data_IF_679067953668
#
_entry.id   IF_679067953668
#
_cell.length_a   1.000
_cell.length_b   1.000
_cell.length_c   1.000
_cell.angle_alpha   90.00
_cell.angle_beta   90.00
_cell.angle_gamma   90.00
#
_symmetry.space_group_name_H-M   'P 1'
#
loop_
_entity.id
_entity.type
_entity.pdbx_description
1 polymer ?
#
# COMPACT_ATOMS: atom_id res chain seq x y z
N UNK A 1 2.77 28.68 28.18
CA UNK A 1 1.63 29.38 27.13
C UNK A 1 1.15 27.90 26.40
N UNK A 2 -0.62 27.55 26.50
CA UNK A 2 -0.91 26.77 26.19
C UNK A 2 -1.11 26.97 24.88
N UNK A 3 -1.70 26.05 23.85
CA UNK A 3 -1.93 26.05 22.56
C UNK A 3 -2.94 25.04 22.56
N UNK A 4 -4.28 25.90 23.31
CA UNK A 4 -5.66 25.20 22.72
C UNK A 4 -5.44 25.32 21.37
N UNK A 5 -5.98 24.45 20.51
CA UNK A 5 -6.41 24.19 19.08
C UNK A 5 -6.99 22.89 19.38
N UNK A 6 -8.33 23.18 19.93
CA UNK A 6 -9.43 21.80 19.73
C UNK A 6 -10.29 22.27 18.39
N UNK A 7 -10.25 21.16 17.58
CA UNK A 7 -11.37 20.72 17.04
C UNK A 7 -11.61 20.94 15.65
N UNK A 8 -10.97 21.71 14.78
CA UNK A 8 -11.51 22.13 13.31
C UNK A 8 -10.27 22.52 12.33
N UNK A 9 -8.95 21.54 13.07
CA UNK A 9 -7.58 21.23 11.92
C UNK A 9 -7.32 20.27 12.20
N UNK A 10 -8.22 18.93 12.22
CA UNK A 10 -7.73 17.81 12.47
C UNK A 10 -7.88 17.01 10.77
N UNK A 11 -7.74 17.76 9.76
CA UNK A 11 -7.78 16.78 8.22
C UNK A 11 -6.21 17.13 7.32
N UNK A 12 -6.06 18.31 7.84
CA UNK A 12 -4.77 18.58 7.01
C UNK A 12 -3.45 17.78 7.13
N UNK A 13 -2.73 17.57 6.86
CA UNK A 13 -0.96 17.07 6.88
C UNK A 13 -0.12 18.43 6.80
N UNK A 14 0.66 18.29 7.92
CA UNK A 14 1.68 19.46 7.66
C UNK A 14 2.39 19.64 6.72
N UNK A 15 2.35 20.87 5.67
CA UNK A 15 3.44 21.11 4.54
C UNK A 15 4.25 20.56 4.29
N UNK A 16 5.08 20.63 5.35
CA UNK A 16 6.37 19.58 5.36
C UNK A 16 6.65 18.23 5.03
N UNK A 17 5.76 17.90 5.76
CA UNK A 17 5.72 16.09 6.15
C UNK A 17 4.64 15.65 4.89
N UNK A 18 3.81 16.70 3.99
CA UNK A 18 2.99 16.60 2.64
C UNK A 18 4.31 15.91 1.55
N UNK A 19 5.02 17.22 1.36
CA UNK A 19 6.59 17.45 0.81
C UNK A 19 7.05 16.16 0.65
N UNK A 20 7.10 16.11 2.04
CA UNK A 20 8.20 14.56 2.41
C UNK A 20 7.30 13.04 1.46
N UNK A 21 6.11 13.02 1.53
CA UNK A 21 5.27 12.27 1.29
C UNK A 21 5.43 11.83 -0.34
N UNK A 22 5.72 13.00 -0.39
CA UNK A 22 5.45 13.40 -2.57
C UNK A 22 7.31 13.10 -2.89
N UNK A 23 7.83 13.39 -1.96
CA UNK A 23 9.47 12.70 -2.51
C UNK A 23 9.49 11.13 -2.17
N UNK A 24 8.96 10.98 -1.04
CA UNK A 24 9.36 9.42 -0.84
C UNK A 24 8.21 8.05 -1.66
N UNK A 25 7.08 8.94 -2.29
CA UNK A 25 6.76 8.47 -3.27
C UNK A 25 7.17 8.55 -4.83
N UNK A 26 8.06 9.41 -4.98
CA UNK A 26 8.52 9.57 -6.35
C UNK A 26 9.85 8.53 -5.99
N UNK A 27 10.72 8.30 -5.11
CA UNK A 27 11.38 7.56 -5.22
C UNK A 27 10.96 6.22 -4.93
N UNK A 28 9.49 5.86 -4.31
CA UNK A 28 8.99 4.19 -4.14
C UNK A 28 8.41 4.04 -5.95
N UNK A 29 8.36 5.08 -6.12
CA UNK A 29 7.55 4.96 -7.76
C UNK A 29 8.30 3.55 -8.60
N UNK A 30 9.48 3.61 -8.50
CA UNK A 30 9.99 2.36 -9.78
C UNK A 30 9.41 0.86 -9.25
N UNK A 31 9.90 0.47 -7.78
CA UNK A 31 9.30 -0.15 -7.09
C UNK A 31 7.38 -0.41 -6.95
N UNK A 32 7.28 0.30 -7.10
CA UNK A 32 5.44 0.29 -7.33
C UNK A 32 4.97 -0.37 -8.50
N UNK A 33 5.29 0.32 -9.71
CA UNK A 33 5.27 -0.12 -10.98
C UNK A 33 6.32 -1.50 -10.83
N UNK A 34 7.20 -1.77 -10.78
CA UNK A 34 7.06 -3.68 -10.44
C UNK A 34 6.28 -4.15 -9.90
N UNK A 35 5.75 -3.92 -8.72
CA UNK A 35 4.80 -4.98 -7.94
C UNK A 35 3.53 -4.47 -8.95
N UNK A 36 3.26 -3.31 -9.57
CA UNK A 36 1.64 -3.32 -10.52
C UNK A 36 2.49 -4.18 -11.41
N UNK A 37 3.61 -4.30 -12.08
CA UNK A 37 3.56 -5.15 -13.45
C UNK A 37 3.35 -6.48 -12.70
N UNK A 38 4.07 -6.86 -12.01
CA UNK A 38 4.21 -8.36 -11.38
C UNK A 38 2.68 -9.01 -11.04
N UNK A 39 1.74 -8.30 -10.49
CA UNK A 39 0.60 -8.65 -10.35
C UNK A 39 -0.20 -8.85 -11.77
N UNK A 40 0.26 -7.57 -12.67
CA UNK A 40 -0.50 -7.99 -14.13
C UNK A 40 -0.25 -9.01 -14.81
N UNK A 41 1.20 -9.64 -14.58
CA UNK A 41 1.87 -10.78 -14.75
C UNK A 41 1.43 -12.15 -14.04
N UNK A 42 0.40 -11.79 -12.81
CA UNK A 42 -0.07 -12.86 -12.15
C UNK A 42 -1.01 -13.36 -13.23
N UNK A 43 -2.05 -12.13 -13.33
CA UNK A 43 -3.28 -12.79 -13.90
C UNK A 43 -3.22 -13.10 -14.86
N UNK A 44 -1.88 -12.59 -16.15
CA UNK A 44 -1.90 -13.43 -17.26
C UNK A 44 -1.52 -14.46 -17.53
N UNK A 45 -0.61 -14.67 -16.72
CA UNK A 45 0.45 -16.13 -16.24
C UNK A 45 -0.68 -17.43 -16.19
N UNK A 46 -1.73 -17.45 -15.19
CA UNK A 46 -2.61 -17.87 -14.71
C UNK A 46 -3.51 -18.07 -15.82
N UNK A 47 -4.12 -17.00 -16.67
CA UNK A 47 -4.94 -17.29 -18.12
C UNK A 47 -4.23 -18.29 -18.69
N UNK A 48 -2.55 -18.01 -19.12
CA UNK A 48 -1.86 -18.97 -20.03
C UNK A 48 -2.09 -20.39 -19.77
N UNK A 49 -1.84 -20.40 -18.14
CA UNK A 49 -1.22 -21.75 -17.64
C UNK A 49 -2.69 -22.67 -17.70
N UNK A 50 -3.80 -22.56 -18.06
CA UNK A 50 -4.97 -22.56 -18.47
C UNK A 50 -5.07 -22.86 -19.17
N UNK A 51 -5.09 -21.78 -20.30
CA UNK A 51 -5.06 -22.10 -22.05
C UNK A 51 -3.82 -22.94 -22.91
N UNK A 52 -2.88 -22.62 -22.40
CA UNK A 52 -1.96 -23.34 -23.10
C UNK A 52 -2.12 -25.15 -23.26
N UNK A 53 -1.92 -25.49 -21.76
CA UNK A 53 -2.44 -27.35 -21.61
C UNK A 53 -3.58 -27.86 -22.61
N UNK A 54 -4.67 -26.89 -22.39
CA UNK A 54 -5.69 -27.08 -22.52
C UNK A 54 -5.86 -27.38 -24.52
N UNK A 55 -4.85 -26.88 -25.03
CA UNK A 55 -4.71 -26.06 -26.19
C UNK A 55 -3.89 -27.83 -26.83
N UNK A 56 -2.23 -28.05 -26.28
CA UNK A 56 -1.21 -28.76 -26.70
C UNK A 56 -1.30 -30.29 -25.89
N UNK A 57 -1.92 -30.21 -24.91
CA UNK A 57 -2.01 -31.33 -24.18
C UNK A 57 -2.70 -32.11 -23.89
N UNK A 58 -3.14 -33.55 -23.95
CA UNK A 58 -3.94 -34.46 -23.44
C UNK A 58 -4.60 -34.14 -22.15
N UNK A 59 -5.91 -34.21 -22.06
CA UNK A 59 -6.19 -34.03 -21.01
C UNK A 59 -6.20 -34.96 -19.61
N UNK A 60 -5.27 -35.75 -19.27
CA UNK A 60 -4.35 -36.27 -18.31
C UNK A 60 -3.86 -35.50 -17.85
N UNK A 61 -2.85 -35.34 -18.72
CA UNK A 61 -1.55 -34.25 -18.76
C UNK A 61 -1.99 -32.92 -18.37
N UNK A 62 -2.94 -32.42 -19.23
CA UNK A 62 -3.58 -30.90 -18.92
C UNK A 62 -3.68 -30.55 -17.65
N UNK A 63 -4.41 -30.92 -16.63
CA UNK A 63 -4.78 -31.00 -15.40
C UNK A 63 -3.67 -31.10 -14.61
N UNK A 64 -2.46 -31.40 -14.60
CA UNK A 64 -1.43 -31.17 -13.66
C UNK A 64 -0.42 -30.01 -14.05
N UNK A 65 -0.62 -29.96 -15.40
CA UNK A 65 0.66 -28.53 -15.68
C UNK A 65 -0.48 -27.50 -15.69
N UNK A 66 -1.66 -27.17 -15.92
CA UNK A 66 -2.07 -26.51 -15.14
C UNK A 66 -2.37 -25.97 -13.65
N UNK A 67 -2.57 -26.68 -13.33
CA UNK A 67 -2.07 -26.63 -11.52
C UNK A 67 -0.17 -26.27 -11.36
N UNK A 68 0.26 -27.25 -11.72
CA UNK A 68 1.55 -26.50 -11.87
C UNK A 68 2.13 -24.99 -12.11
N UNK A 69 1.27 -24.89 -13.42
CA UNK A 69 1.70 -23.29 -14.09
C UNK A 69 1.00 -21.84 -12.83
N UNK A 70 -0.22 -22.29 -12.79
CA UNK A 70 -1.31 -21.56 -11.97
C UNK A 70 0.09 -21.28 -10.39
N UNK A 71 0.11 -22.81 -9.84
CA UNK A 71 1.10 -22.39 -8.38
C UNK A 71 2.94 -21.62 -8.99
N UNK A 72 3.05 -22.18 -10.14
CA UNK A 72 4.44 -21.17 -10.48
C UNK A 72 4.49 -19.97 -10.81
N UNK A 73 3.25 -19.47 -11.36
CA UNK A 73 2.64 -18.05 -11.81
C UNK A 73 3.05 -17.44 -10.52
N UNK A 74 1.84 -17.88 -9.64
CA UNK A 74 1.86 -17.07 -8.18
C UNK A 74 3.33 -16.98 -7.54
N UNK A 75 3.88 -18.13 -7.70
CA UNK A 75 5.03 -17.84 -6.61
C UNK A 75 5.97 -16.90 -7.46
N UNK A 76 6.66 -17.47 -8.69
CA UNK A 76 7.47 -16.30 -9.25
C UNK A 76 6.97 -14.83 -8.90
N UNK A 77 5.85 -14.49 -9.06
CA UNK A 77 5.04 -12.92 -9.08
C UNK A 77 5.06 -12.68 -7.33
N UNK A 78 4.83 -13.31 -6.34
CA UNK A 78 5.12 -13.36 -5.37
C UNK A 78 6.38 -12.34 -5.04
N UNK A 79 7.53 -12.97 -5.29
CA UNK A 79 8.97 -12.39 -5.09
C UNK A 79 9.05 -10.84 -5.09
N UNK A 80 8.94 -10.44 -6.78
CA UNK A 80 9.50 -9.11 -6.77
C UNK A 80 7.91 -8.27 -5.84
N UNK A 81 6.70 -8.82 -5.65
CA UNK A 81 6.36 -8.15 -4.79
C UNK A 81 6.69 -7.77 -3.38
N UNK A 82 7.45 -8.84 -2.82
CA UNK A 82 7.96 -8.68 -1.62
C UNK A 82 9.00 -8.29 -1.37
N UNK A 83 9.71 -8.14 -2.92
CA UNK A 83 11.16 -7.05 -2.58
C UNK A 83 10.91 -5.91 -2.74
N UNK A 84 9.68 -5.31 -3.33
CA UNK A 84 9.18 -4.15 -3.55
C UNK A 84 8.94 -3.96 -2.13
N UNK A 85 8.28 -4.57 -1.46
CA UNK A 85 7.50 -3.77 -0.60
C UNK A 85 8.72 -3.89 0.54
N UNK A 86 9.64 -4.86 1.16
CA UNK A 86 10.99 -4.59 1.58
C UNK A 86 11.59 -3.53 1.05
N UNK A 87 11.65 -3.09 0.36
CA UNK A 87 12.89 -1.70 -0.64
C UNK A 87 11.75 -0.52 -0.22
N UNK A 88 10.45 -0.32 0.16
CA UNK A 88 9.66 0.79 0.38
C UNK A 88 10.02 0.92 1.56
N UNK A 89 9.85 -0.12 2.71
CA UNK A 89 10.10 -0.31 4.27
C UNK A 89 11.63 0.02 4.39
N UNK A 90 12.13 -0.06 3.68
CA UNK A 90 13.73 -0.14 4.44
C UNK A 90 14.21 1.47 3.79
N UNK A 91 13.37 2.04 2.68
CA UNK A 91 13.46 3.48 2.09
C UNK A 91 12.99 4.19 3.38
N UNK A 92 12.03 4.32 3.65
CA UNK A 92 10.87 5.10 4.88
C UNK A 92 11.56 4.58 6.36
N UNK A 93 11.99 3.33 7.13
CA UNK A 93 13.46 3.30 7.65
C UNK A 93 14.34 4.03 7.90
N UNK A 94 15.27 4.00 6.73
CA UNK A 94 16.61 4.17 6.76
C UNK A 94 16.70 5.84 6.69
N UNK A 95 15.62 6.58 5.93
CA UNK A 95 15.77 7.50 5.31
C UNK A 95 14.72 8.46 6.13
N UNK A 96 13.59 8.24 6.25
CA UNK A 96 12.80 9.54 6.32
C UNK A 96 12.19 9.32 8.00
N UNK A 97 12.43 7.95 8.73
CA UNK A 97 11.37 7.59 10.09
C UNK A 97 12.80 8.18 11.12
N UNK A 98 14.16 8.34 10.62
CA UNK A 98 14.88 9.85 11.98
C UNK A 98 14.09 10.95 11.27
N UNK A 99 14.07 11.82 10.26
CA UNK A 99 13.32 12.93 10.15
C UNK A 99 12.20 13.29 11.05
N UNK A 100 11.13 12.35 10.64
CA UNK A 100 9.99 12.19 10.54
C UNK A 100 9.47 12.02 11.76
N UNK A 101 9.71 10.93 12.69
CA UNK A 101 9.67 10.38 13.78
C UNK A 101 8.62 8.51 13.21
N UNK A 102 7.84 8.77 12.05
CA UNK A 102 6.84 7.99 12.17
C UNK A 102 7.50 7.29 10.45
N UNK A 103 6.69 6.25 10.27
CA UNK A 103 6.66 5.18 8.96
C UNK A 103 5.91 6.33 8.05
N UNK A 104 7.34 5.86 7.02
CA UNK A 104 6.50 6.67 5.53
C UNK A 104 5.10 6.23 4.95
N UNK A 105 5.06 4.42 5.13
CA UNK A 105 3.91 3.46 4.09
C UNK A 105 3.01 3.95 5.43
N UNK A 106 2.98 4.09 6.81
CA UNK A 106 1.64 4.58 7.55
C UNK A 106 1.20 5.86 7.51
N UNK A 107 2.02 6.72 7.23
CA UNK A 107 1.90 8.34 6.78
C UNK A 107 1.11 8.45 5.58
N UNK A 108 1.74 7.55 4.09
CA UNK A 108 0.95 7.45 2.91
C UNK A 108 -0.59 6.90 3.12
N UNK A 109 -0.43 5.74 3.79
CA UNK A 109 -1.98 4.90 4.31
C UNK A 109 -2.48 6.29 4.90
N UNK A 110 -2.47 6.84 5.72
CA UNK A 110 -3.14 7.84 6.80
C UNK A 110 -3.76 9.16 5.31
N UNK A 111 -2.88 9.63 4.91
CA UNK A 111 -3.22 10.64 3.80
C UNK A 111 -4.06 10.05 2.55
N UNK A 112 -4.06 8.64 2.01
CA UNK A 112 -4.61 7.94 1.50
C UNK A 112 -6.24 8.25 2.14
N UNK A 113 -6.44 8.03 3.17
CA UNK A 113 -7.45 7.72 3.83
C UNK A 113 -7.93 9.05 3.53
N UNK A 114 -7.46 10.34 4.31
CA UNK A 114 -8.24 11.29 4.38
C UNK A 114 -8.29 11.62 3.04
N UNK A 115 -7.80 11.40 1.95
CA UNK A 115 -8.37 11.93 0.66
C UNK A 115 -9.46 11.16 -0.08
N UNK A 116 -10.20 9.75 0.10
CA UNK A 116 -11.02 9.38 0.40
C UNK A 116 -12.47 9.54 0.97
N UNK A 117 -11.90 9.93 2.38
CA UNK A 117 -13.01 10.68 3.14
C UNK A 117 -13.13 11.96 2.55
N UNK A 118 -12.37 12.06 2.51
CA UNK A 118 -13.14 13.84 2.04
C UNK A 118 -14.38 13.67 0.36
N UNK A 119 -13.03 13.10 -0.94
CA UNK A 119 -13.63 12.14 -1.61
C UNK A 119 -15.14 11.56 -1.88
N UNK A 120 -15.27 10.51 -0.62
CA UNK A 120 -16.55 10.08 -0.38
C UNK A 120 -17.80 10.28 -0.54
N UNK A 121 -18.25 9.63 -1.50
CA UNK A 121 -19.98 9.93 -2.34
C UNK A 121 -20.82 9.53 -0.94
N UNK A 122 -20.97 8.55 -0.07
CA UNK A 122 -21.47 7.90 1.18
C UNK A 122 -21.40 7.95 2.08
N UNK A 123 -21.90 8.36 3.12
CA UNK A 123 -21.61 8.18 4.57
C UNK A 123 -21.01 7.08 5.16
N UNK A 124 -21.45 5.92 4.50
CA UNK A 124 -20.37 4.77 5.20
C UNK A 124 -19.64 4.47 4.73
N UNK A 125 -19.10 4.83 3.28
CA UNK A 125 -17.62 5.17 3.05
C UNK A 125 -16.94 6.45 3.52
N UNK A 126 -17.40 7.20 4.14
CA UNK A 126 -16.69 8.27 4.85
C UNK A 126 -16.00 7.61 6.08
N UNK A 127 -17.44 7.07 7.31
CA UNK A 127 -16.80 6.34 8.36
C UNK A 127 -15.92 5.21 8.16
N UNK A 128 -15.88 4.71 7.26
CA UNK A 128 -15.13 3.29 7.12
C UNK A 128 -13.38 3.96 6.97
N UNK A 129 -13.28 5.20 5.80
CA UNK A 129 -12.09 6.16 6.02
C UNK A 129 -11.56 7.00 7.25
N UNK A 130 -12.69 7.51 7.48
CA UNK A 130 -12.31 7.82 8.81
C UNK A 130 -11.52 7.30 10.24
N UNK A 131 -12.47 6.07 9.80
CA UNK A 131 -11.99 4.92 11.01
C UNK A 131 -10.68 4.53 10.77
N UNK A 132 -10.17 4.39 9.90
CA UNK A 132 -8.67 3.92 8.73
C UNK A 132 -7.63 5.03 9.45
N UNK A 133 -8.39 6.34 8.82
CA UNK A 133 -7.65 7.47 9.43
C UNK A 133 -7.14 7.91 10.11
N UNK A 134 -8.47 7.55 11.67
CA UNK A 134 -7.67 7.60 12.95
C UNK A 134 -6.94 6.62 13.45
N UNK A 135 -7.26 5.24 13.23
CA UNK A 135 -6.31 4.31 13.39
C UNK A 135 -4.76 4.10 13.21
N UNK A 136 -5.04 5.14 11.78
CA UNK A 136 -3.08 5.36 11.47
C UNK A 136 -2.58 6.45 11.95
N UNK A 137 -3.28 7.43 12.09
CA UNK A 137 -2.99 8.63 13.54
C UNK A 137 -2.88 7.97 14.75
N UNK A 138 -3.26 7.27 15.09
CA UNK A 138 -2.95 6.61 16.22
C UNK A 138 -1.57 6.04 16.58
N UNK A 139 -1.53 4.92 15.50
CA UNK A 139 -0.47 4.30 15.19
C UNK A 139 1.11 4.69 14.95
N UNK A 140 1.01 6.03 14.48
CA UNK A 140 2.29 6.65 14.22
C UNK A 140 1.91 7.99 15.76
N UNK A 141 1.47 7.41 16.95
CA UNK A 141 1.76 9.08 18.12
C UNK A 141 1.18 9.81 17.98
N UNK A 142 0.30 10.35 16.95
CA UNK A 142 0.00 11.78 16.25
C UNK A 142 -1.53 12.02 17.21
N UNK A 143 -1.61 11.13 17.78
CA UNK A 143 -2.76 11.12 18.51
C UNK A 143 -2.87 11.39 20.32
N UNK A 144 -1.63 11.39 20.61
CA UNK A 144 -1.27 11.70 21.77
C UNK A 144 -0.45 12.31 22.44
N UNK A 145 -1.28 13.88 22.29
CA UNK A 145 -0.54 15.03 23.57
C UNK A 145 -1.26 14.51 24.43
N UNK A 146 -0.19 14.31 25.54
CA UNK A 146 -0.47 14.45 26.71
C UNK A 146 -1.70 15.38 27.39
N UNK A 147 -2.91 14.48 28.11
CA UNK A 147 -3.37 15.33 29.56
C UNK A 147 -2.29 14.96 30.52
N UNK A 148 -1.36 16.15 30.77
CA UNK A 148 -0.39 16.17 31.84
C UNK A 148 0.06 17.64 32.56
#
# INVERSE_FOLDING_TARGET
>A
MQITATSLEEGKLDEKLEMLIDQFEREVAPYDRWSRISMAATSAGVVASIVLPLLLLQPAHALYATIAGIAASIGLTKLPILYADHKKHEISRVKYKPVTGVCMCDLYQYRTHLHKMQNANNTAERIRHSKLASYYKHQMGLGSAKSG
#
